data_IF_213627168202
#
_entry.id   IF_213627168202
#
_cell.length_a   1.000
_cell.length_b   1.000
_cell.length_c   1.000
_cell.angle_alpha   90.00
_cell.angle_beta   90.00
_cell.angle_gamma   90.00
#
_symmetry.space_group_name_H-M   'P 1'
#
loop_
_entity.id
_entity.type
_entity.pdbx_description
1 polymer ?
#
# COMPACT_ATOMS: atom_id res chain seq x y z
N UNK A 1 -6.55 -34.48 20.53
CA UNK A 1 -7.05 -33.41 20.12
C UNK A 1 -6.47 -32.22 20.12
N UNK A 2 -4.97 -31.99 20.84
CA UNK A 2 -4.08 -30.99 20.87
C UNK A 2 -3.23 -30.95 19.70
N UNK A 3 -3.60 -31.60 18.73
CA UNK A 3 -2.80 -30.90 17.14
C UNK A 3 -3.75 -29.77 16.59
N UNK A 4 -5.31 -30.21 16.36
CA UNK A 4 -5.80 -29.05 15.67
C UNK A 4 -5.65 -27.60 16.50
N UNK A 5 -5.37 -27.64 17.77
CA UNK A 5 -5.19 -26.43 18.55
C UNK A 5 -3.70 -25.43 18.15
N UNK A 6 -3.07 -26.35 17.90
CA UNK A 6 -1.66 -25.60 17.55
C UNK A 6 -1.72 -25.23 16.27
N UNK A 7 -2.62 -25.79 14.94
CA UNK A 7 -2.29 -25.64 13.88
C UNK A 7 -3.40 -24.12 13.68
N UNK A 8 -4.28 -24.06 14.39
CA UNK A 8 -4.99 -22.53 15.05
C UNK A 8 -4.69 -21.88 15.26
N UNK A 9 -3.95 -22.16 16.33
CA UNK A 9 -2.93 -21.12 16.53
C UNK A 9 -1.82 -20.39 15.47
N UNK A 10 -0.78 -21.32 14.82
CA UNK A 10 -0.32 -20.75 13.81
C UNK A 10 -0.59 -20.32 12.44
N UNK A 11 -2.19 -20.56 12.49
CA UNK A 11 -2.62 -19.84 11.12
C UNK A 11 -2.95 -18.28 12.29
N UNK A 12 -3.59 -18.17 12.61
CA UNK A 12 -3.74 -16.58 13.55
C UNK A 12 -2.98 -16.03 13.52
N UNK A 13 -1.56 -16.48 14.06
CA UNK A 13 -0.18 -15.79 14.24
C UNK A 13 0.22 -15.25 12.84
N UNK A 14 0.14 -16.11 11.67
CA UNK A 14 0.73 -16.32 9.70
C UNK A 14 -0.56 -15.22 9.60
N UNK A 15 -1.79 -15.09 10.03
CA UNK A 15 -2.22 -14.11 9.41
C UNK A 15 -2.18 -12.68 9.99
N UNK A 16 -1.68 -12.51 11.50
CA UNK A 16 -1.48 -11.49 11.81
C UNK A 16 -0.22 -10.85 11.76
N UNK A 17 1.15 -11.51 10.97
CA UNK A 17 2.21 -11.34 10.63
C UNK A 17 1.90 -10.46 8.87
N UNK A 18 0.51 -11.30 8.08
CA UNK A 18 0.22 -10.70 6.80
C UNK A 18 -0.81 -9.74 7.04
N UNK A 19 -1.17 -9.38 8.15
CA UNK A 19 -2.02 -7.89 7.97
C UNK A 19 -1.66 -6.87 8.31
N UNK A 20 0.03 -7.01 9.08
CA UNK A 20 0.64 -5.79 9.13
C UNK A 20 2.09 -5.68 8.48
N UNK A 21 1.78 -6.75 7.56
CA UNK A 21 3.15 -6.45 6.48
C UNK A 21 2.38 -6.06 5.49
N UNK A 22 0.66 -5.91 5.49
CA UNK A 22 -0.11 -5.41 4.30
C UNK A 22 -0.44 -3.46 4.77
N UNK A 23 -0.56 -3.50 5.93
CA UNK A 23 -0.03 -2.23 6.13
C UNK A 23 1.02 -1.77 6.15
N UNK A 24 1.53 -2.03 6.41
CA UNK A 24 3.23 -1.54 6.00
C UNK A 24 3.50 -1.40 4.55
N UNK A 25 2.81 -1.74 4.12
CA UNK A 25 3.10 -2.06 2.20
C UNK A 25 2.35 -0.92 1.71
N UNK A 26 1.22 -0.69 2.57
CA UNK A 26 -0.13 0.30 2.24
C UNK A 26 0.88 1.73 2.46
N UNK A 27 1.64 2.13 3.55
CA UNK A 27 1.98 2.98 4.05
C UNK A 27 3.57 3.33 3.11
N UNK A 28 3.96 2.33 2.54
CA UNK A 28 5.33 2.41 1.71
C UNK A 28 4.45 2.78 0.20
N UNK A 29 3.40 2.03 -0.28
CA UNK A 29 2.35 2.44 -1.73
C UNK A 29 2.58 3.91 -1.65
N UNK A 30 1.74 4.59 -0.38
CA UNK A 30 1.80 6.10 -0.37
C UNK A 30 3.28 6.79 -0.37
N UNK A 31 4.22 6.75 0.84
CA UNK A 31 4.91 6.93 0.43
C UNK A 31 5.97 7.09 -0.76
N UNK A 32 5.86 5.90 -1.65
CA UNK A 32 6.66 6.15 -2.96
C UNK A 32 5.77 6.71 -3.99
N UNK A 33 4.16 6.24 -3.96
CA UNK A 33 3.22 6.84 -5.34
C UNK A 33 3.36 7.88 -4.98
N UNK A 34 3.25 9.15 -3.30
CA UNK A 34 2.87 10.39 -3.66
C UNK A 34 3.85 11.47 -3.04
N UNK A 35 4.38 10.91 -1.76
CA UNK A 35 5.45 11.53 -1.46
C UNK A 35 6.80 11.67 -2.34
N UNK A 36 7.18 10.62 -3.06
CA UNK A 36 8.16 10.47 -3.77
C UNK A 36 8.27 11.37 -5.35
N UNK A 37 7.79 11.13 -6.18
CA UNK A 37 6.85 12.18 -6.73
C UNK A 37 6.96 13.18 -6.58
N UNK A 38 6.10 14.24 -5.60
CA UNK A 38 6.24 15.52 -4.79
C UNK A 38 7.53 16.01 -4.20
N UNK A 39 8.57 15.37 -3.65
CA UNK A 39 9.43 15.52 -3.22
C UNK A 39 10.26 15.68 -4.81
N UNK A 40 10.36 15.08 -5.45
CA UNK A 40 11.48 15.25 -6.99
C UNK A 40 11.03 16.95 -7.29
N UNK A 41 9.84 16.98 -7.42
CA UNK A 41 9.06 17.94 -8.55
C UNK A 41 9.67 19.20 -7.63
N UNK A 42 9.48 19.26 -6.51
CA UNK A 42 10.10 20.38 -5.09
C UNK A 42 11.27 20.46 -5.43
N UNK A 43 12.43 19.41 -5.51
CA UNK A 43 13.62 19.50 -5.68
C UNK A 43 14.39 19.94 -6.70
N UNK A 44 13.53 19.57 -7.92
CA UNK A 44 13.75 19.93 -9.63
C UNK A 44 13.50 21.10 -9.96
N UNK A 45 13.43 22.57 -10.24
CA UNK A 45 12.91 23.98 -10.49
C UNK A 45 12.64 23.94 -11.84
N UNK A 46 13.33 23.36 -12.45
CA UNK A 46 13.39 23.01 -14.06
C UNK A 46 11.86 22.59 -14.52
N UNK A 47 11.55 20.99 -13.97
CA UNK A 47 10.46 20.80 -14.19
C UNK A 47 9.03 21.29 -13.72
N UNK A 48 9.08 22.30 -12.63
CA UNK A 48 8.30 22.69 -12.10
C UNK A 48 7.81 24.19 -12.72
N UNK A 49 8.91 24.83 -13.51
CA UNK A 49 9.04 25.92 -14.21
C UNK A 49 8.33 25.38 -15.52
N UNK A 50 8.72 24.78 -16.21
CA UNK A 50 8.13 24.09 -17.30
C UNK A 50 7.08 23.32 -17.50
N UNK A 51 5.99 23.85 -17.36
CA UNK A 51 4.65 23.21 -17.67
C UNK A 51 4.67 22.38 -18.33
N UNK A 52 4.48 20.97 -18.68
CA UNK A 52 4.51 20.17 -19.13
C UNK A 52 3.51 19.38 -19.07
N UNK A 53 2.08 19.34 -20.07
CA UNK A 53 1.09 18.95 -19.49
C UNK A 53 0.91 17.53 -19.73
N UNK A 54 2.02 16.62 -20.85
CA UNK A 54 1.86 15.62 -20.81
C UNK A 54 2.49 15.02 -19.24
N UNK A 55 3.37 15.51 -18.98
CA UNK A 55 4.15 15.27 -17.27
C UNK A 55 3.61 15.28 -16.23
N UNK A 56 2.24 16.29 -16.30
CA UNK A 56 1.69 16.53 -14.97
C UNK A 56 0.22 14.91 -15.61
N UNK A 57 -0.38 15.41 -16.41
CA UNK A 57 -1.08 13.92 -16.54
C UNK A 57 -0.65 12.61 -16.34
N UNK A 58 0.40 12.59 -16.30
CA UNK A 58 1.12 11.21 -16.61
C UNK A 58 1.07 11.32 -14.44
N UNK A 59 2.06 11.75 -14.09
CA UNK A 59 2.03 12.12 -12.41
C UNK A 59 0.59 12.15 -11.79
N UNK A 60 -0.68 12.45 -12.14
CA UNK A 60 -2.11 12.27 -11.90
C UNK A 60 -1.75 11.08 -12.06
N UNK A 61 -2.11 10.25 -13.29
CA UNK A 61 -2.51 8.88 -13.35
C UNK A 61 -1.70 7.92 -12.28
N UNK A 62 -0.20 7.95 -12.23
CA UNK A 62 0.93 7.55 -11.36
C UNK A 62 0.09 7.26 -9.79
N UNK A 63 -0.72 9.15 -9.63
CA UNK A 63 -0.72 8.78 -8.19
C UNK A 63 -1.92 8.07 -7.70
N UNK A 64 -2.93 8.23 -8.43
CA UNK A 64 -4.42 7.43 -8.78
C UNK A 64 -4.28 6.32 -8.95
N UNK A 65 -3.27 5.72 -9.44
CA UNK A 65 -3.00 4.08 -9.41
C UNK A 65 -2.50 3.90 -8.19
N UNK A 66 -0.96 4.02 -7.52
CA UNK A 66 -0.64 4.14 -6.18
C UNK A 66 -2.08 4.42 -4.82
N UNK A 67 -3.10 5.21 -5.16
CA UNK A 67 -3.90 5.69 -4.21
C UNK A 67 -5.34 4.20 -4.58
N UNK A 68 -5.10 3.76 -5.74
CA UNK A 68 -5.99 2.60 -5.75
C UNK A 68 -5.11 1.27 -5.17
N UNK A 69 -4.28 0.79 -5.53
CA UNK A 69 -3.28 -0.17 -4.54
C UNK A 69 -3.40 -0.24 -3.49
N UNK A 70 -3.36 1.58 -2.71
CA UNK A 70 -3.05 1.31 -1.35
C UNK A 70 -4.18 0.98 -0.51
N UNK A 71 -5.78 1.37 -1.50
CA UNK A 71 -6.79 0.99 -0.99
C UNK A 71 -7.31 -0.47 -1.17
N UNK A 72 -6.75 -0.97 -2.10
CA UNK A 72 -6.63 -2.74 -2.16
C UNK A 72 -6.04 -3.32 -1.57
N UNK A 73 -5.26 -2.67 -1.19
CA UNK A 73 -4.09 -2.99 -0.13
C UNK A 73 -4.93 -3.80 1.30
N UNK A 74 -5.52 -1.94 2.10
CA UNK A 74 -6.22 -1.77 2.91
C UNK A 74 -7.43 -2.87 3.11
N UNK A 75 -8.19 -2.78 1.85
CA UNK A 75 -9.37 -3.81 1.64
C UNK A 75 -9.15 -5.25 2.02
N UNK A 76 -7.34 -5.68 1.16
CA UNK A 76 -7.61 -6.87 1.19
C UNK A 76 -6.64 -7.36 2.71
N UNK A 77 -5.94 -6.44 3.11
CA UNK A 77 -5.82 -6.74 4.57
C UNK A 77 -7.11 -6.86 5.39
N UNK A 78 -8.15 -6.05 5.58
CA UNK A 78 -9.45 -6.57 6.14
C UNK A 78 -9.88 -7.25 5.87
N UNK A 79 -9.72 -8.04 5.01
CA UNK A 79 -10.19 -9.79 4.29
C UNK A 79 -9.67 -10.76 4.59
N UNK A 80 -8.24 -10.42 5.11
CA UNK A 80 -7.58 -11.18 5.34
C UNK A 80 -7.52 -11.59 6.95
N UNK A 81 -7.68 -10.66 7.83
CA UNK A 81 -8.58 -10.61 9.33
C UNK A 81 -9.67 -11.30 9.55
N UNK A 82 -10.73 -10.99 8.77
CA UNK A 82 -11.96 -11.65 8.36
C UNK A 82 -12.05 -12.96 8.08
N UNK A 83 -11.39 -13.79 7.57
CA UNK A 83 -10.72 -15.10 7.01
C UNK A 83 -9.92 -16.03 8.47
N UNK A 84 -9.53 -15.10 9.07
CA UNK A 84 -8.73 -15.89 10.42
C UNK A 84 -9.45 -16.01 11.57
N UNK A 85 -10.35 -14.86 11.66
CA UNK A 85 -11.18 -15.34 13.04
C UNK A 85 -12.49 -16.28 12.97
N UNK A 86 -12.10 -16.99 11.64
CA UNK A 86 -13.31 -18.55 11.69
C UNK A 86 -12.71 -19.91 11.96
#
# INVERSE_FOLDING_TARGET
MTGETDLKARDNEVTKYIAAALDRLSTGSIIVGFVGPMATLMNDPVTTLEFDHHRWLAIGLVSVSWIAVSYGLHRYGKRALLRGIR
#
